data_IF_734789873223
#
_entry.id   IF_734789873223
#
_cell.length_a   1.000
_cell.length_b   1.000
_cell.length_c   1.000
_cell.angle_alpha   90.00
_cell.angle_beta   90.00
_cell.angle_gamma   90.00
#
_symmetry.space_group_name_H-M   'P 1'
#
loop_
_entity.id
_entity.type
_entity.pdbx_description
1 polymer ?
#
# COMPACT_ATOMS: atom_id res chain seq x y z
N UNK A 1 5.72 26.86 -13.24
CA UNK A 1 5.21 24.98 -12.87
C UNK A 1 5.40 24.64 -14.26
N UNK A 2 6.36 23.64 -14.78
CA UNK A 2 6.38 22.78 -15.77
C UNK A 2 4.91 22.28 -16.51
N UNK A 3 4.63 21.96 -18.05
CA UNK A 3 3.33 21.49 -17.80
C UNK A 3 3.24 20.08 -17.70
N UNK A 4 4.31 19.46 -17.80
CA UNK A 4 4.59 17.78 -17.36
C UNK A 4 4.02 17.62 -15.88
N UNK A 5 4.98 18.53 -14.92
CA UNK A 5 3.98 18.57 -13.66
C UNK A 5 2.39 19.06 -13.11
N UNK A 6 1.95 19.81 -14.03
CA UNK A 6 0.42 19.83 -14.23
C UNK A 6 -0.22 18.82 -14.60
N UNK A 7 -0.20 18.22 -15.49
CA UNK A 7 -0.76 17.18 -15.86
C UNK A 7 -0.55 15.96 -14.82
N UNK A 8 0.39 15.79 -14.71
CA UNK A 8 0.83 15.04 -13.08
C UNK A 8 -0.16 15.15 -11.98
N UNK A 9 0.31 16.52 -11.52
CA UNK A 9 -1.28 16.47 -10.53
C UNK A 9 -2.37 16.07 -10.80
N UNK A 10 -2.72 16.79 -11.80
CA UNK A 10 -4.39 16.42 -12.26
C UNK A 10 -4.62 14.83 -12.28
N UNK A 11 -3.63 14.59 -12.56
CA UNK A 11 -3.59 13.20 -13.18
C UNK A 11 -4.00 12.18 -12.11
N UNK A 12 -3.20 12.68 -10.34
CA UNK A 12 -2.97 12.35 -9.18
C UNK A 12 -4.16 11.98 -8.55
N UNK A 13 -4.89 14.09 -8.73
CA UNK A 13 -5.36 14.33 -8.07
C UNK A 13 -6.89 13.23 -8.35
N UNK A 14 -7.33 13.34 -9.75
CA UNK A 14 -8.21 12.26 -10.40
C UNK A 14 -8.46 10.56 -9.88
N UNK A 15 -7.02 10.12 -10.51
CA UNK A 15 -7.02 8.86 -10.23
C UNK A 15 -6.72 8.85 -8.67
N UNK A 16 -6.62 9.62 -7.39
CA UNK A 16 -6.71 9.47 -5.97
C UNK A 16 -8.22 9.68 -5.77
N UNK A 17 -9.00 10.41 -6.24
CA UNK A 17 -10.41 10.56 -5.66
C UNK A 17 -11.08 9.75 -6.13
N UNK A 18 -11.03 9.21 -7.55
CA UNK A 18 -11.76 8.09 -8.16
C UNK A 18 -11.36 7.05 -7.30
N UNK A 19 -10.04 6.71 -6.75
CA UNK A 19 -9.90 5.62 -6.01
C UNK A 19 -11.07 5.38 -4.64
N UNK A 20 -10.54 6.58 -3.55
CA UNK A 20 -11.24 6.78 -2.08
C UNK A 20 -12.57 7.04 -2.43
N UNK A 21 -12.89 7.61 -3.24
CA UNK A 21 -14.55 7.47 -3.69
C UNK A 21 -15.09 5.65 -3.91
N UNK A 22 -14.32 5.10 -4.59
CA UNK A 22 -15.13 3.91 -4.95
C UNK A 22 -14.56 2.89 -3.70
N UNK A 23 -13.83 3.13 -3.05
CA UNK A 23 -13.93 2.60 -1.56
C UNK A 23 -14.18 2.90 -0.52
N UNK A 24 -14.99 4.14 -0.91
CA UNK A 24 -16.07 4.60 0.23
C UNK A 24 -17.26 3.87 -0.13
N UNK A 25 -17.20 4.24 -1.66
CA UNK A 25 -18.79 3.46 -2.13
C UNK A 25 -18.61 1.55 -1.72
N UNK A 26 -18.06 0.87 -1.51
CA UNK A 26 -17.79 -0.42 -1.40
C UNK A 26 -18.26 -0.47 0.32
N UNK A 27 -17.11 0.68 1.05
CA UNK A 27 -17.26 0.59 2.32
C UNK A 27 -19.05 1.25 2.86
N UNK A 28 -19.61 1.96 2.27
CA UNK A 28 -21.43 1.94 2.43
C UNK A 28 -22.07 1.03 2.10
N UNK A 29 -21.60 0.38 0.67
CA UNK A 29 -22.48 -0.95 0.31
C UNK A 29 -22.27 -2.01 1.22
N UNK A 30 -21.33 -2.00 1.48
CA UNK A 30 -21.07 -3.28 2.84
C UNK A 30 -21.39 -3.49 4.49
N UNK A 31 -20.99 -1.92 4.63
CA UNK A 31 -22.19 -1.87 5.75
C UNK A 31 -23.64 -2.02 5.22
N UNK A 32 -24.24 -1.11 4.73
CA UNK A 32 -25.50 -1.53 4.89
C UNK A 32 -25.99 -2.75 4.34
N UNK A 33 -25.25 -3.53 4.07
CA UNK A 33 -25.87 -5.13 4.10
C UNK A 33 -25.46 -5.98 4.64
N UNK A 34 -24.57 -5.43 5.82
CA UNK A 34 -23.86 -6.65 6.90
C UNK A 34 -25.10 -7.17 8.09
N UNK A 35 -26.14 -7.24 8.18
CA UNK A 35 -27.32 -8.01 8.68
C UNK A 35 -27.82 -8.86 7.97
N UNK A 36 -27.89 -9.04 6.43
CA UNK A 36 -28.80 -9.76 5.54
C UNK A 36 -27.53 -10.51 4.52
N UNK A 37 -28.15 -11.76 4.37
CA UNK A 37 -27.02 -12.54 3.68
C UNK A 37 -28.51 -12.43 2.16
N UNK A 38 -27.54 -12.29 1.02
CA UNK A 38 -28.46 -12.11 0.02
C UNK A 38 -28.93 -13.97 -0.08
N UNK A 39 -30.35 -13.83 -1.06
CA UNK A 39 -31.40 -15.20 -0.90
C UNK A 39 -30.48 -16.31 -1.17
N UNK A 40 -29.36 -16.18 -2.58
CA UNK A 40 -28.79 -17.25 -3.10
C UNK A 40 -27.74 -17.16 -2.25
N UNK A 41 -27.67 -17.15 -1.59
CA UNK A 41 -26.32 -17.85 -0.36
C UNK A 41 -27.02 -18.31 1.44
N UNK A 42 -28.36 -17.77 1.28
CA UNK A 42 -29.03 -18.12 2.62
C UNK A 42 -28.62 -19.53 3.25
N UNK A 43 -28.45 -20.43 2.69
CA UNK A 43 -28.73 -21.80 2.16
C UNK A 43 -26.93 -21.98 3.01
N UNK A 44 -26.12 -21.45 2.55
CA UNK A 44 -24.47 -21.88 2.57
C UNK A 44 -23.60 -21.25 3.29
N UNK A 45 -24.36 -19.54 3.63
CA UNK A 45 -23.28 -18.62 4.15
C UNK A 45 -23.89 -18.55 5.62
N UNK A 46 -23.73 -18.80 6.97
CA UNK A 46 -24.37 -18.48 8.42
C UNK A 46 -24.49 -16.77 8.07
N UNK A 47 -25.38 -16.10 8.96
CA UNK A 47 -25.29 -14.73 9.02
C UNK A 47 -23.97 -14.50 10.05
N UNK A 48 -23.61 -14.82 11.00
CA UNK A 48 -22.15 -14.47 11.30
C UNK A 48 -20.99 -14.93 10.54
N UNK A 49 -21.38 -15.65 9.89
CA UNK A 49 -19.96 -15.96 9.01
C UNK A 49 -20.40 -14.41 7.89
N UNK A 50 -20.84 -13.91 7.18
CA UNK A 50 -21.47 -12.49 6.53
C UNK A 50 -20.84 -11.39 7.38
N UNK A 51 -21.39 -11.60 8.17
CA UNK A 51 -21.12 -10.29 9.43
C UNK A 51 -19.36 -10.33 9.35
N UNK A 52 -18.77 -10.98 10.33
CA UNK A 52 -17.49 -11.41 10.03
C UNK A 52 -16.68 -10.85 8.84
N UNK A 53 -17.41 -11.40 7.61
CA UNK A 53 -16.80 -10.35 6.15
C UNK A 53 -16.79 -9.70 6.14
N UNK A 54 -18.07 -9.05 6.02
CA UNK A 54 -18.30 -8.10 5.87
C UNK A 54 -17.29 -6.59 7.21
N UNK A 55 -17.34 -7.05 8.00
CA UNK A 55 -16.37 -6.27 9.45
C UNK A 55 -15.02 -6.29 8.87
N UNK A 56 -14.10 -7.62 8.00
CA UNK A 56 -13.23 -7.81 7.77
C UNK A 56 -12.93 -6.57 6.47
N UNK A 57 -13.60 -6.42 5.52
CA UNK A 57 -13.79 -5.73 4.51
C UNK A 57 -14.31 -4.22 4.77
N UNK A 58 -14.48 -4.16 6.06
CA UNK A 58 -14.77 -2.40 6.20
C UNK A 58 -13.46 -1.81 6.77
N UNK A 59 -12.69 -3.34 7.91
CA UNK A 59 -10.93 -3.07 8.57
C UNK A 59 -10.01 -2.75 7.17
N UNK A 60 -10.20 -3.96 5.97
CA UNK A 60 -9.39 -3.61 5.21
C UNK A 60 -9.18 -2.19 4.07
N UNK A 61 -10.21 -1.86 4.11
CA UNK A 61 -10.84 -0.55 3.49
C UNK A 61 -10.03 -0.24 4.18
N UNK A 62 -10.37 0.90 5.59
CA UNK A 62 -10.20 1.64 5.99
C UNK A 62 -8.34 2.00 6.24
N UNK A 63 -7.52 0.29 6.65
CA UNK A 63 -6.13 0.90 6.17
C UNK A 63 -5.79 0.96 5.16
N UNK A 64 -6.16 0.60 4.24
CA UNK A 64 -6.28 0.76 2.44
C UNK A 64 -6.33 1.98 2.30
N UNK A 65 -7.22 2.82 2.97
CA UNK A 65 -7.28 4.53 2.54
C UNK A 65 -6.26 5.01 3.40
N UNK A 66 -5.91 4.65 4.32
CA UNK A 66 -4.60 5.22 5.12
C UNK A 66 -3.27 5.14 4.37
N UNK A 67 -3.08 3.63 4.13
CA UNK A 67 -1.69 3.23 2.72
C UNK A 67 -2.03 4.31 1.89
N UNK A 68 -3.13 4.03 1.34
CA UNK A 68 -3.06 5.40 -0.14
C UNK A 68 -3.22 6.27 0.23
N UNK A 69 -3.01 7.28 1.41
CA UNK A 69 -2.71 8.73 1.68
C UNK A 69 -1.31 8.61 2.04
N UNK A 70 -0.56 7.98 2.31
CA UNK A 70 1.03 7.73 2.90
C UNK A 70 1.39 7.83 1.60
N UNK A 71 1.15 6.91 0.70
CA UNK A 71 1.90 6.28 -0.82
C UNK A 71 1.60 7.84 -1.64
N UNK A 72 0.47 8.49 -1.69
CA UNK A 72 0.41 9.83 -2.21
C UNK A 72 1.48 11.04 -1.51
N UNK A 73 1.44 11.20 -0.15
CA UNK A 73 2.22 11.86 0.63
C UNK A 73 3.90 11.33 -0.03
N UNK A 74 4.29 10.02 -0.33
CA UNK A 74 5.89 10.03 -0.52
C UNK A 74 5.81 9.84 -1.73
N UNK A 75 5.10 9.91 -2.79
CA UNK A 75 5.20 10.08 -3.80
C UNK A 75 5.38 11.59 -4.30
N UNK A 76 4.57 12.22 -3.56
CA UNK A 76 5.09 13.79 -3.88
C UNK A 76 5.98 14.55 -3.41
N UNK A 77 6.92 14.07 -1.74
CA UNK A 77 8.01 14.10 -1.51
C UNK A 77 8.83 13.80 -2.61
N UNK A 78 8.91 12.33 -3.15
CA UNK A 78 10.34 12.16 -3.92
C UNK A 78 9.99 12.58 -5.27
N UNK A 79 9.14 12.96 -5.92
CA UNK A 79 8.78 13.81 -7.00
C UNK A 79 8.91 15.46 -6.73
N UNK A 80 7.99 16.11 -6.33
CA UNK A 80 7.77 17.37 -6.27
C UNK A 80 8.41 17.89 -4.90
N UNK A 81 8.87 17.36 -3.57
CA UNK A 81 9.80 17.61 -3.00
C UNK A 81 11.13 17.41 -3.56
N UNK A 82 11.80 16.81 -4.63
CA UNK A 82 13.25 16.54 -5.12
C UNK A 82 13.87 15.44 -4.23
N UNK A 83 12.87 14.66 -3.50
CA UNK A 83 13.75 13.15 -3.35
C UNK A 83 14.28 11.98 -4.39
N UNK A 84 13.83 12.17 -5.12
CA UNK A 84 14.43 11.46 -6.32
C UNK A 84 15.48 12.09 -6.93
N UNK A 85 15.58 13.33 -7.21
CA UNK A 85 17.01 13.90 -7.92
C UNK A 85 18.04 13.86 -6.91
N UNK A 86 17.70 14.42 -5.51
CA UNK A 86 18.52 14.51 -3.96
C UNK A 86 18.80 12.78 -3.66
N UNK A 87 18.55 12.02 -4.52
CA UNK A 87 18.89 10.52 -4.49
C UNK A 87 19.87 10.37 -5.51
N UNK A 88 19.68 10.40 -6.59
CA UNK A 88 21.09 10.79 -7.68
C UNK A 88 21.68 11.59 -7.61
N UNK A 89 21.55 13.05 -6.92
CA UNK A 89 23.02 13.66 -6.89
C UNK A 89 23.83 12.99 -5.61
N UNK A 90 23.40 12.39 -4.73
CA UNK A 90 23.63 11.67 -3.59
C UNK A 90 24.66 10.77 -4.35
N UNK A 91 24.55 10.03 -5.22
CA UNK A 91 24.97 8.71 -5.89
C UNK A 91 25.97 9.03 -6.83
N UNK A 92 26.02 9.98 -7.48
CA UNK A 92 26.75 10.73 -8.19
C UNK A 92 27.78 11.29 -7.77
N UNK A 93 27.66 11.58 -6.33
CA UNK A 93 28.81 12.44 -5.97
C UNK A 93 29.96 11.92 -5.10
N UNK A 94 29.46 9.84 -4.92
CA UNK A 94 30.39 9.39 -4.59
C UNK A 94 30.94 7.84 -5.07
N UNK A 95 29.94 7.73 -6.05
CA UNK A 95 30.18 6.85 -7.33
C UNK A 95 30.64 7.12 -8.74
N UNK A 96 31.65 7.14 -9.24
CA UNK A 96 31.89 7.74 -10.53
C UNK A 96 31.62 7.44 -11.82
N UNK A 97 30.60 5.81 -11.86
CA UNK A 97 30.22 5.06 -12.54
C UNK A 97 28.82 5.50 -12.77
N UNK A 98 28.77 6.06 -13.55
CA UNK A 98 27.34 6.75 -14.17
C UNK A 98 26.21 5.67 -13.60
N UNK A 99 26.26 4.57 -14.00
CA UNK A 99 25.41 3.20 -14.17
C UNK A 99 25.26 2.89 -12.86
N UNK A 100 26.45 2.69 -12.29
CA UNK A 100 26.12 1.98 -10.39
C UNK A 100 25.23 3.09 -9.89
N UNK A 101 25.84 4.45 -10.16
CA UNK A 101 25.03 5.67 -9.28
C UNK A 101 23.68 5.57 -9.61
N UNK A 102 23.22 5.12 -11.10
CA UNK A 102 21.76 5.09 -11.08
C UNK A 102 20.96 3.93 -10.60
N UNK A 103 21.91 2.95 -10.72
CA UNK A 103 20.98 1.93 -10.23
C UNK A 103 20.76 1.76 -8.49
N UNK A 104 21.92 2.43 -7.74
CA UNK A 104 21.90 2.40 -6.35
C UNK A 104 21.16 3.75 -5.73
N UNK A 105 20.57 4.80 -6.75
CA UNK A 105 19.79 5.40 -6.37
C UNK A 105 18.45 5.17 -6.60
N UNK A 106 18.37 4.42 -7.50
CA UNK A 106 17.03 3.29 -7.93
C UNK A 106 16.61 2.46 -6.63
N UNK A 107 17.53 1.72 -6.38
CA UNK A 107 17.71 0.69 -4.96
C UNK A 107 17.42 1.62 -3.70
N UNK A 108 17.67 2.92 -3.55
CA UNK A 108 17.79 3.79 -2.52
C UNK A 108 16.03 3.81 -2.41
N UNK A 109 15.39 4.54 -3.58
CA UNK A 109 14.30 4.98 -3.79
C UNK A 109 12.82 4.12 -3.07
N UNK A 110 13.40 2.80 -4.22
CA UNK A 110 12.64 1.43 -3.85
C UNK A 110 12.80 0.92 -2.17
N UNK A 111 14.03 1.17 -1.66
CA UNK A 111 14.02 0.78 -0.44
C UNK A 111 13.51 1.81 1.03
N UNK A 112 13.28 2.67 0.43
CA UNK A 112 12.09 3.98 0.94
C UNK A 112 10.82 3.86 0.68
N UNK A 113 10.64 3.28 -0.19
CA UNK A 113 9.02 2.74 -0.71
C UNK A 113 8.61 2.16 0.08
N UNK A 114 9.42 0.94 0.06
CA UNK A 114 9.49 -0.49 1.15
C UNK A 114 9.48 -0.01 2.44
N UNK A 115 10.21 0.44 2.89
CA UNK A 115 10.09 1.22 4.43
C UNK A 115 8.74 1.85 4.71
N UNK A 116 8.12 2.39 4.02
CA UNK A 116 6.48 3.16 4.64
C UNK A 116 5.69 1.81 3.89
N UNK A 117 5.92 0.92 3.19
CA UNK A 117 4.76 0.14 3.83
C UNK A 117 4.58 -0.73 5.08
N UNK A 118 5.79 -0.87 4.95
CA UNK A 118 5.94 -2.07 6.34
C UNK A 118 5.16 -1.60 7.85
N UNK A 119 4.96 -0.30 8.03
CA UNK A 119 4.45 -0.70 8.99
C UNK A 119 2.65 -0.62 8.97
N UNK A 120 2.00 -0.24 7.64
CA UNK A 120 0.25 -0.72 7.30
C UNK A 120 0.87 -2.06 7.04
N UNK A 121 1.44 -3.30 6.82
CA UNK A 121 1.89 -4.47 6.22
C UNK A 121 1.40 -4.75 7.60
N UNK A 122 2.47 -4.83 8.63
CA UNK A 122 2.62 -5.27 9.89
C UNK A 122 1.47 -5.18 10.78
N UNK A 123 0.43 -3.77 10.62
CA UNK A 123 -1.10 -4.01 10.76
C UNK A 123 -1.34 -4.30 10.08
N UNK A 124 -1.65 -4.53 8.89
CA UNK A 124 -2.53 -5.51 8.49
C UNK A 124 -2.33 -7.33 8.94
N UNK A 125 -0.94 -7.66 8.75
CA UNK A 125 -0.81 -8.87 9.58
C UNK A 125 -1.16 -9.29 11.00
N UNK A 126 -0.75 -8.51 12.03
CA UNK A 126 -0.59 -8.84 13.22
C UNK A 126 -1.96 -8.49 14.03
N UNK A 127 -2.44 -7.42 13.07
CA UNK A 127 -3.71 -6.47 14.11
C UNK A 127 -4.68 -6.87 13.25
N UNK A 128 -5.21 -7.19 11.79
CA UNK A 128 -6.46 -7.22 11.02
C UNK A 128 -6.57 -8.39 11.13
N UNK A 129 -5.58 -9.08 10.53
CA UNK A 129 -5.61 -10.29 10.40
C UNK A 129 -5.70 -11.33 11.61
N UNK A 130 -5.17 -10.85 12.19
CA UNK A 130 -5.02 -11.56 13.65
C UNK A 130 -6.24 -11.64 14.02
N UNK A 131 -7.10 -10.54 14.33
CA UNK A 131 -8.17 -10.02 14.85
C UNK A 131 -9.30 -10.84 14.53
N UNK A 132 -9.04 -11.15 12.66
CA UNK A 132 -10.65 -12.48 12.46
C UNK A 132 -9.86 -13.76 12.46
N UNK A 133 -9.02 -14.23 12.67
CA UNK A 133 -8.17 -15.12 12.70
C UNK A 133 -7.32 -15.86 11.84
N UNK A 134 -7.17 -15.33 10.71
CA UNK A 134 -6.67 -15.17 9.64
C UNK A 134 -5.05 -15.59 9.40
N UNK A 135 -4.21 -14.67 10.45
CA UNK A 135 -3.28 -14.89 10.46
C UNK A 135 -2.66 -16.13 11.16
N UNK A 136 -1.67 -16.51 10.21
CA UNK A 136 -0.93 -17.83 10.68
C UNK A 136 0.26 -17.55 10.24
N UNK A 137 1.29 -16.22 10.17
CA UNK A 137 2.42 -15.80 10.10
C UNK A 137 2.60 -15.42 11.72
N UNK A 138 3.78 -15.65 11.71
CA UNK A 138 4.86 -15.69 12.89
C UNK A 138 5.94 -14.23 12.72
N UNK A 139 6.03 -13.50 13.63
CA UNK A 139 6.86 -12.81 13.30
C UNK A 139 8.23 -13.02 12.89
N UNK A 140 8.97 -14.05 13.49
CA UNK A 140 10.13 -14.30 12.81
C UNK A 140 10.01 -14.82 10.91
N UNK A 141 8.85 -15.55 10.69
CA UNK A 141 8.44 -15.66 9.35
C UNK A 141 8.11 -14.41 8.42
N UNK A 142 7.18 -13.60 9.07
CA UNK A 142 7.14 -12.32 8.47
C UNK A 142 8.63 -11.11 8.03
N UNK A 143 9.51 -11.39 8.84
CA UNK A 143 10.85 -10.66 8.63
C UNK A 143 11.48 -11.73 7.79
N UNK A 144 11.42 -12.70 7.64
CA UNK A 144 12.17 -13.45 6.89
C UNK A 144 11.63 -13.43 5.24
N UNK A 145 10.67 -13.25 5.18
CA UNK A 145 9.50 -12.97 4.11
C UNK A 145 9.97 -11.55 3.65
N UNK A 146 9.97 -10.38 4.20
CA UNK A 146 10.49 -8.78 3.78
C UNK A 146 11.60 -8.81 3.53
N UNK A 147 12.90 -9.76 3.98
CA UNK A 147 14.32 -9.50 3.54
C UNK A 147 14.38 -10.48 2.17
N UNK A 148 13.61 -11.90 2.01
CA UNK A 148 13.48 -12.92 0.93
C UNK A 148 12.97 -11.98 -0.19
N UNK A 149 11.96 -10.86 -0.15
CA UNK A 149 11.31 -10.00 -0.89
C UNK A 149 11.98 -9.01 -1.73
N UNK A 150 13.14 -8.22 -0.44
CA UNK A 150 14.21 -7.17 -0.54
C UNK A 150 15.05 -8.03 -0.97
N UNK A 151 15.83 -8.84 -0.83
CA UNK A 151 17.00 -9.76 -1.69
C UNK A 151 16.65 -10.71 -2.77
N UNK A 152 15.47 -10.69 -3.65
CA UNK A 152 15.30 -10.75 -4.56
C UNK A 152 14.74 -9.75 -5.57
N UNK A 153 14.19 -8.67 -4.99
CA UNK A 153 14.26 -7.09 -5.81
C UNK A 153 15.49 -6.90 -5.75
N UNK A 154 16.89 -7.09 -5.52
CA UNK A 154 18.07 -6.57 -5.72
C UNK A 154 18.76 -7.54 -7.01
N UNK A 155 18.22 -8.96 -6.96
CA UNK A 155 18.94 -9.57 -8.00
C UNK A 155 18.58 -9.48 -9.22
N UNK A 156 16.91 -8.82 -9.12
CA UNK A 156 16.61 -9.65 -11.08
C UNK A 156 16.61 -7.57 -11.18
#
# INVERSE_FOLDING_TARGET
MNTFTIIFLIALIISSSIQFWLAKRQADYVAAHRFAVPDAFKSKVPLEAHQKAADYTLAKIKLGNIDGALGIIVLLLLTLGGGINTAFEYWNSIVSSPLIAGVAATATIFLIMTLVEIPTSVYQTFVIEEKFGFNKSSVNQFIKDQLLHLGLGAAI
#
